data_IF_291751971281
#
_entry.id   IF_291751971281
#
_cell.length_a   1.000
_cell.length_b   1.000
_cell.length_c   1.000
_cell.angle_alpha   90.00
_cell.angle_beta   90.00
_cell.angle_gamma   90.00
#
_symmetry.space_group_name_H-M   'P 1'
#
loop_
_entity.id
_entity.type
_entity.pdbx_description
1 polymer ?
#
# COMPACT_ATOMS: atom_id res chain seq x y z
N UNK A 1 23.26 2.73 -38.35
CA UNK A 1 23.78 2.70 -37.30
C UNK A 1 22.71 2.37 -36.26
N UNK A 2 22.07 1.45 -35.53
CA UNK A 2 21.34 1.18 -34.86
C UNK A 2 21.73 1.80 -32.86
N UNK A 3 21.10 2.77 -32.89
CA UNK A 3 21.50 3.92 -31.27
C UNK A 3 20.44 2.79 -30.57
N UNK A 4 20.68 1.59 -29.81
CA UNK A 4 20.03 0.71 -28.43
C UNK A 4 20.09 1.80 -27.74
N UNK A 5 19.20 2.55 -27.37
CA UNK A 5 18.89 3.21 -26.27
C UNK A 5 17.89 1.91 -25.26
N UNK A 6 18.94 1.27 -24.56
CA UNK A 6 18.96 -0.01 -23.64
C UNK A 6 18.24 1.00 -22.50
N UNK A 7 17.02 0.93 -22.13
CA UNK A 7 16.23 1.42 -21.43
C UNK A 7 16.50 0.26 -20.45
N UNK A 8 17.40 0.47 -19.28
CA UNK A 8 17.97 0.61 -18.01
C UNK A 8 16.29 0.10 -17.31
N UNK A 9 16.34 -0.90 -17.62
CA UNK A 9 15.04 -1.63 -16.86
C UNK A 9 15.58 -1.34 -14.74
N UNK A 10 14.77 -0.12 -14.32
CA UNK A 10 14.87 -0.65 -13.04
C UNK A 10 14.79 -1.60 -12.14
N UNK A 11 15.37 -2.53 -11.68
CA UNK A 11 15.13 -3.35 -11.33
C UNK A 11 14.71 -3.35 -9.57
N UNK A 12 13.40 -3.65 -9.48
CA UNK A 12 13.16 -3.51 -7.87
C UNK A 12 13.55 -4.57 -7.01
N UNK A 13 14.06 -3.84 -5.24
CA UNK A 13 14.66 -5.86 -4.78
C UNK A 13 13.67 -5.55 -3.86
N UNK A 14 13.18 -6.32 -3.12
CA UNK A 14 12.34 -6.62 -1.92
C UNK A 14 13.17 -5.81 -0.84
N UNK A 15 12.28 -5.07 -0.17
CA UNK A 15 12.65 -4.55 1.66
C UNK A 15 12.43 -5.50 2.47
N UNK A 16 13.39 -5.16 3.17
CA UNK A 16 13.20 -5.97 4.58
C UNK A 16 12.71 -4.96 5.93
N UNK A 17 11.32 -5.77 6.92
CA UNK A 17 10.79 -4.83 7.65
C UNK A 17 11.47 -5.78 8.58
N UNK A 18 11.65 -5.52 10.16
CA UNK A 18 11.87 -6.31 11.15
C UNK A 18 10.62 -6.23 12.41
N UNK A 19 9.83 -6.93 11.87
CA UNK A 19 8.53 -6.78 12.32
C UNK A 19 7.89 -8.51 13.48
N UNK A 20 8.82 -9.21 13.68
CA UNK A 20 8.49 -9.94 14.22
C UNK A 20 8.16 -9.52 16.05
N UNK A 21 7.34 -10.59 16.47
CA UNK A 21 6.49 -10.08 17.88
C UNK A 21 5.89 -9.02 17.79
N UNK A 22 5.14 -8.26 17.19
CA UNK A 22 3.87 -7.71 16.85
C UNK A 22 2.24 -8.35 17.84
N UNK A 23 2.03 -7.47 18.22
CA UNK A 23 0.64 -7.70 18.75
C UNK A 23 -0.35 -8.23 17.87
N UNK A 24 -1.09 -9.63 18.76
CA UNK A 24 -2.29 -9.91 17.62
C UNK A 24 -1.45 -10.64 16.16
N UNK A 25 -0.35 -9.74 15.40
CA UNK A 25 0.08 -10.53 14.31
C UNK A 25 1.05 -11.38 14.29
N UNK A 26 0.92 -12.73 14.01
CA UNK A 26 2.33 -13.99 13.66
C UNK A 26 3.31 -13.89 13.09
N UNK A 27 4.16 -14.08 13.71
CA UNK A 27 5.52 -14.17 13.05
C UNK A 27 5.46 -14.87 11.39
N UNK A 28 4.49 -16.34 11.90
CA UNK A 28 4.11 -17.01 10.66
C UNK A 28 3.34 -16.08 9.65
N UNK A 29 1.82 -15.46 10.16
CA UNK A 29 1.39 -14.61 9.21
C UNK A 29 2.29 -13.74 8.22
N UNK A 30 3.45 -13.06 8.89
CA UNK A 30 4.52 -12.27 8.66
C UNK A 30 5.49 -12.53 7.56
N UNK A 31 5.82 -13.91 8.08
CA UNK A 31 6.29 -14.63 7.13
C UNK A 31 6.33 -14.88 5.33
N UNK A 32 4.74 -15.65 5.81
CA UNK A 32 3.62 -15.85 4.46
C UNK A 32 3.50 -14.73 3.86
N UNK A 33 3.14 -13.76 4.15
CA UNK A 33 2.86 -12.22 3.72
C UNK A 33 4.03 -11.70 3.04
N UNK A 34 5.51 -11.95 3.64
CA UNK A 34 6.36 -11.37 3.03
C UNK A 34 6.85 -12.17 1.62
N UNK A 35 6.85 -13.25 1.68
CA UNK A 35 6.33 -14.16 0.73
C UNK A 35 6.05 -14.06 -0.39
N UNK A 36 4.71 -13.75 -0.31
CA UNK A 36 3.30 -13.02 -1.17
C UNK A 36 4.20 -11.51 -1.72
N UNK A 37 4.66 -10.66 -0.77
CA UNK A 37 5.08 -9.33 -1.40
C UNK A 37 6.55 -9.80 -2.56
N UNK A 38 7.58 -10.66 -2.02
CA UNK A 38 8.61 -11.09 -2.71
C UNK A 38 7.96 -10.95 -4.61
N UNK A 39 6.77 -11.61 -4.13
CA UNK A 39 6.15 -12.63 -5.72
C UNK A 39 5.89 -10.96 -6.37
N UNK A 40 5.26 -10.31 -5.66
CA UNK A 40 4.62 -8.96 -6.37
C UNK A 40 5.91 -8.19 -6.83
N UNK A 41 7.36 -7.98 -6.14
CA UNK A 41 8.39 -7.42 -6.53
C UNK A 41 9.08 -7.77 -7.59
N UNK A 42 9.30 -9.23 -7.78
CA UNK A 42 9.31 -9.84 -8.83
C UNK A 42 8.33 -10.28 -10.18
N UNK A 43 7.51 -10.10 -10.16
CA UNK A 43 6.27 -9.82 -11.29
C UNK A 43 6.45 -8.49 -11.91
N UNK A 44 6.74 -7.41 -10.88
CA UNK A 44 6.55 -6.33 -11.64
C UNK A 44 7.81 -5.99 -12.52
N UNK A 45 9.30 -6.46 -12.00
CA UNK A 45 10.58 -6.70 -12.66
C UNK A 45 9.99 -7.04 -14.63
N UNK A 46 9.62 -8.80 -13.96
CA UNK A 46 9.42 -9.70 -15.20
C UNK A 46 8.39 -8.78 -16.10
N UNK A 47 7.38 -8.22 -15.36
CA UNK A 47 6.37 -7.33 -16.52
C UNK A 47 7.12 -6.25 -17.27
N UNK A 48 7.73 -5.34 -16.49
CA UNK A 48 8.51 -4.15 -17.08
C UNK A 48 9.36 -4.76 -18.10
N UNK A 49 10.42 -5.70 -17.58
CA UNK A 49 11.32 -6.35 -19.09
C UNK A 49 10.40 -7.23 -20.36
N UNK A 50 9.37 -7.54 -20.26
CA UNK A 50 8.37 -8.15 -21.03
C UNK A 50 8.09 -6.89 -22.32
N UNK A 51 7.45 -5.56 -21.26
CA UNK A 51 7.16 -4.66 -21.94
C UNK A 51 8.11 -4.29 -22.78
N UNK A 52 9.20 -4.04 -21.98
CA UNK A 52 10.49 -3.25 -23.11
C UNK A 52 10.72 -4.24 -24.43
N UNK A 53 10.76 -5.82 -24.09
CA UNK A 53 11.12 -6.36 -25.13
C UNK A 53 9.95 -6.09 -26.42
N UNK A 54 8.41 -6.24 -26.31
CA UNK A 54 7.61 -6.33 -26.81
C UNK A 54 8.06 -4.09 -27.63
N UNK A 55 8.85 -3.19 -27.13
CA UNK A 55 8.74 -1.81 -28.03
C UNK A 55 10.28 -2.01 -28.12
N UNK A 56 10.95 -2.92 -28.34
CA UNK A 56 12.15 -3.05 -29.03
C UNK A 56 12.35 -2.32 -30.13
N UNK A 57 11.82 -2.78 -31.46
CA UNK A 57 11.66 -1.68 -32.43
C UNK A 57 10.73 -1.21 -32.97
N UNK A 58 10.04 -0.28 -31.93
CA UNK A 58 10.00 1.13 -31.51
C UNK A 58 8.25 1.16 -31.89
N UNK A 59 7.71 -0.35 -32.04
CA UNK A 59 5.91 -0.91 -32.72
C UNK A 59 5.29 -1.46 -31.92
N UNK A 60 4.23 -1.97 -31.72
CA UNK A 60 3.57 -2.80 -31.08
C UNK A 60 2.67 -3.30 -32.52
N UNK A 61 2.32 -4.30 -33.06
CA UNK A 61 1.56 -4.01 -34.24
C UNK A 61 0.31 -4.70 -33.84
N UNK A 62 -0.52 -5.27 -34.84
CA UNK A 62 -2.20 -5.85 -33.96
C UNK A 62 -1.88 -7.34 -33.85
N UNK A 63 -1.61 -8.35 -34.10
CA UNK A 63 -1.07 -9.30 -33.47
C UNK A 63 -0.31 -9.58 -32.16
N UNK A 64 0.45 -8.60 -31.87
CA UNK A 64 0.96 -8.16 -30.53
C UNK A 64 0.16 -7.25 -29.33
N UNK A 65 -0.54 -6.65 -30.21
CA UNK A 65 -1.58 -5.13 -29.07
C UNK A 65 -2.24 -6.62 -28.03
N UNK A 66 -2.85 -7.72 -28.37
CA UNK A 66 -3.64 -8.64 -26.69
C UNK A 66 -2.60 -8.84 -25.80
N UNK A 67 -1.64 -9.18 -26.31
CA UNK A 67 -0.35 -9.83 -25.07
C UNK A 67 0.33 -8.27 -24.51
N UNK A 68 0.31 -7.73 -25.01
CA UNK A 68 0.78 -6.13 -24.89
C UNK A 68 0.13 -5.09 -23.85
N UNK A 69 -1.57 -5.11 -24.39
CA UNK A 69 -2.18 -4.67 -23.78
C UNK A 69 -2.53 -5.31 -21.65
N UNK A 70 -2.69 -6.93 -22.14
CA UNK A 70 -2.47 -7.55 -21.03
C UNK A 70 -1.00 -7.20 -19.77
N UNK A 71 -0.29 -7.11 -20.47
CA UNK A 71 0.84 -7.07 -19.85
C UNK A 71 0.88 -5.76 -19.26
N UNK A 72 0.58 -4.60 -19.63
CA UNK A 72 0.20 -3.39 -19.48
C UNK A 72 -0.67 -3.40 -18.06
N UNK A 73 -1.61 -3.76 -18.45
CA UNK A 73 -2.93 -3.60 -17.51
C UNK A 73 -2.42 -4.70 -16.21
N UNK A 74 -1.36 -5.61 -16.18
CA UNK A 74 -1.16 -6.32 -14.98
C UNK A 74 -0.35 -5.83 -14.16
N UNK A 75 0.94 -5.05 -15.37
CA UNK A 75 2.25 -4.40 -14.17
C UNK A 75 1.41 -3.44 -13.70
N UNK A 76 0.21 -2.70 -13.24
CA UNK A 76 -0.35 -1.72 -12.35
C UNK A 76 -1.03 -2.24 -11.21
N UNK A 77 -1.34 -3.48 -11.74
CA UNK A 77 -1.75 -4.30 -10.51
C UNK A 77 -0.28 -4.87 -9.68
N UNK A 78 0.37 -5.09 -10.02
CA UNK A 78 1.74 -6.01 -9.36
C UNK A 78 2.31 -4.90 -8.61
N UNK A 79 2.59 -3.59 -9.35
CA UNK A 79 3.69 -2.57 -8.49
C UNK A 79 2.61 -1.86 -7.83
N UNK A 80 1.40 -1.54 -7.88
CA UNK A 80 0.48 -1.60 -6.60
C UNK A 80 0.70 -2.80 -5.69
N UNK A 81 0.43 -3.59 -5.77
CA UNK A 81 0.60 -4.86 -5.02
C UNK A 81 2.20 -4.28 -4.31
N UNK A 82 3.21 -4.48 -4.96
CA UNK A 82 4.23 -4.58 -4.39
C UNK A 82 4.66 -2.76 -3.82
N UNK A 83 3.75 -1.38 -3.67
CA UNK A 83 4.40 -0.50 -3.59
C UNK A 83 3.22 -0.30 -2.04
N UNK A 84 2.26 -0.97 -2.34
CA UNK A 84 1.06 -0.97 -1.34
C UNK A 84 1.50 -1.96 0.18
N UNK A 85 2.44 -3.15 -0.06
CA UNK A 85 2.29 -3.92 0.96
C UNK A 85 3.83 -3.45 1.23
N UNK A 86 4.41 -2.49 0.86
CA UNK A 86 5.40 -1.79 1.45
C UNK A 86 5.58 -1.02 2.52
N UNK A 87 4.58 0.29 2.08
CA UNK A 87 3.59 1.00 2.63
C UNK A 87 2.99 0.30 3.88
N UNK A 88 2.05 -0.60 3.99
CA UNK A 88 1.53 -1.45 5.08
C UNK A 88 2.22 -1.64 6.09
N UNK A 89 3.95 -3.30 5.74
CA UNK A 89 4.68 -3.39 6.68
C UNK A 89 5.43 -1.68 7.08
N UNK A 90 5.51 -1.09 6.27
CA UNK A 90 6.48 0.30 7.18
C UNK A 90 5.93 0.87 8.02
N UNK A 91 4.36 0.76 8.09
CA UNK A 91 3.45 1.37 9.14
C UNK A 91 4.02 1.15 10.09
N UNK A 92 3.98 -0.31 10.47
CA UNK A 92 4.18 -1.09 11.88
C UNK A 92 5.40 -1.39 12.20
N UNK A 93 5.39 -1.39 13.73
CA UNK A 93 6.60 -1.58 14.84
C UNK A 93 5.83 -2.44 15.79
N UNK A 94 6.76 -3.18 16.60
CA UNK A 94 7.10 -3.94 18.02
C UNK A 94 6.89 -2.58 18.66
N UNK A 95 5.50 -2.80 19.69
CA UNK A 95 5.49 -1.70 20.64
C UNK A 95 5.30 -0.23 20.02
N UNK A 96 4.65 -0.54 19.11
CA UNK A 96 3.74 0.78 18.03
C UNK A 96 2.21 0.95 18.96
N UNK A 97 1.34 1.32 17.98
CA UNK A 97 0.24 1.50 18.36
C UNK A 97 -0.31 2.91 19.34
N UNK A 98 -1.51 2.72 20.45
CA UNK A 98 -1.78 4.37 20.80
C UNK A 98 -2.04 5.31 19.88
N UNK A 99 -1.82 6.45 20.02
CA UNK A 99 -1.95 7.57 19.09
C UNK A 99 -0.93 8.42 18.79
N UNK A 100 -1.02 9.24 17.86
CA UNK A 100 0.26 10.37 17.77
C UNK A 100 0.06 10.91 18.91
N UNK A 101 1.20 11.95 18.66
CA UNK A 101 1.85 12.48 19.79
C UNK A 101 0.67 13.70 19.79
N UNK A 102 -0.03 14.24 20.79
CA UNK A 102 -0.80 15.51 20.67
C UNK A 102 -0.36 16.72 19.68
N UNK A 103 0.97 17.09 20.05
CA UNK A 103 1.49 18.38 19.13
C UNK A 103 2.28 17.70 17.60
N UNK A 104 1.89 16.38 17.50
CA UNK A 104 2.60 15.86 16.36
C UNK A 104 1.69 16.13 14.60
N UNK A 105 2.68 16.86 13.76
CA UNK A 105 2.20 17.51 12.33
C UNK A 105 0.86 16.51 12.08
N UNK A 106 0.73 14.82 12.24
CA UNK A 106 0.06 14.19 11.81
C UNK A 106 -1.54 14.48 12.27
N UNK A 107 -0.97 14.89 13.91
CA UNK A 107 -2.36 14.72 14.50
C UNK A 107 -3.70 16.00 14.46
N UNK A 108 -2.35 16.79 13.81
CA UNK A 108 -2.78 18.44 14.08
C UNK A 108 -3.63 18.22 12.35
N UNK A 109 -3.25 17.65 11.19
CA UNK A 109 -3.71 17.38 9.93
C UNK A 109 -5.02 16.42 10.23
N UNK A 110 -4.95 15.40 10.88
CA UNK A 110 -6.11 14.73 11.06
C UNK A 110 -7.60 15.47 11.49
N UNK A 111 -6.67 15.97 12.71
CA UNK A 111 -8.34 16.88 13.13
C UNK A 111 -8.57 18.03 12.31
N UNK A 112 -7.52 18.95 11.63
CA UNK A 112 -8.00 19.73 10.41
C UNK A 112 -8.85 19.23 9.63
N UNK A 113 -8.69 17.73 9.07
CA UNK A 113 -9.62 17.28 8.23
C UNK A 113 -11.22 16.54 8.83
N UNK A 114 -10.75 15.85 10.01
CA UNK A 114 -12.09 15.09 10.65
C UNK A 114 -12.87 15.89 11.82
N UNK A 115 -12.31 17.25 12.22
CA UNK A 115 -12.57 17.92 13.82
C UNK A 115 -11.87 16.79 14.74
N UNK A 116 -11.85 16.04 14.94
CA UNK A 116 -11.63 14.82 15.83
C UNK A 116 -10.06 13.71 15.49
N UNK A 117 -9.65 13.04 16.43
CA UNK A 117 -9.09 12.14 16.43
C UNK A 117 -10.25 10.84 15.90
N UNK A 118 -11.13 10.70 17.32
CA UNK A 118 -12.01 10.11 17.22
C UNK A 118 -12.84 9.30 15.92
N UNK A 119 -13.20 11.02 15.11
CA UNK A 119 -13.91 10.34 14.04
C UNK A 119 -13.05 10.19 12.85
N UNK A 120 -11.57 10.73 12.87
CA UNK A 120 -11.12 9.94 11.82
C UNK A 120 -10.97 8.41 12.17
N UNK A 121 -10.51 7.39 13.44
CA UNK A 121 -10.28 6.53 13.73
C UNK A 121 -11.67 5.85 13.41
N UNK A 122 -12.79 6.55 13.68
CA UNK A 122 -13.65 5.62 13.51
C UNK A 122 -14.37 5.43 12.03
N UNK A 123 -13.86 6.62 10.99
CA UNK A 123 -14.27 6.41 9.94
C UNK A 123 -13.06 5.58 9.08
N UNK A 124 -11.49 5.54 8.97
CA UNK A 124 -10.79 4.62 8.93
C UNK A 124 -11.32 3.12 9.05
N UNK A 125 -11.15 3.00 10.73
CA UNK A 125 -11.67 1.40 11.21
C UNK A 125 -12.66 0.74 10.67
N UNK A 126 -14.05 1.62 9.94
CA UNK A 126 -14.96 1.05 9.42
C UNK A 126 -14.51 1.04 8.07
N UNK A 127 -14.06 2.18 7.21
CA UNK A 127 -13.73 1.30 5.96
C UNK A 127 -12.33 0.12 5.54
N UNK A 128 -11.83 0.00 6.91
CA UNK A 128 -11.32 -1.42 7.20
C UNK A 128 -12.36 -2.65 7.16
N UNK A 129 -13.26 -2.11 7.97
CA UNK A 129 -14.34 -3.37 8.34
C UNK A 129 -15.20 -3.59 7.35
N UNK A 130 -15.41 -2.62 5.58
CA UNK A 130 -16.06 -3.07 5.03
C UNK A 130 -16.02 -4.75 4.24
N UNK A 131 -16.82 -4.97 3.40
CA UNK A 131 -16.80 -6.35 3.00
C UNK A 131 -16.21 -6.52 1.59
N UNK A 132 -15.44 -7.25 1.41
CA UNK A 132 -14.27 -6.85 0.37
C UNK A 132 -12.91 -7.48 0.40
N UNK A 133 -12.24 -7.06 -0.66
CA UNK A 133 -10.86 -7.46 -0.32
C UNK A 133 -10.22 -6.04 -0.70
N UNK A 134 -9.04 -5.99 -0.37
CA UNK A 134 -8.25 -4.57 -0.61
C UNK A 134 -7.27 -4.19 0.96
N UNK A 135 -8.08 -2.61 0.39
CA UNK A 135 -7.11 -1.73 1.47
C UNK A 135 -7.79 -0.60 2.06
N UNK A 136 -7.27 -0.41 3.31
CA UNK A 136 -7.97 0.91 3.44
C UNK A 136 -6.79 1.84 4.04
N UNK A 137 -7.07 2.97 3.07
CA UNK A 137 -5.55 3.85 2.70
C UNK A 137 -6.16 5.53 3.57
N UNK A 138 -5.15 5.85 4.08
CA UNK A 138 -5.18 7.45 4.34
C UNK A 138 -4.79 8.40 3.60
N UNK A 139 -5.36 9.10 2.70
CA UNK A 139 -4.21 10.06 1.81
C UNK A 139 -4.59 10.97 2.31
N UNK A 140 -3.27 12.25 1.93
CA UNK A 140 -3.32 13.44 1.99
C UNK A 140 -3.40 14.47 0.55
N UNK A 141 -4.42 15.15 0.30
CA UNK A 141 -4.18 15.59 -0.80
C UNK A 141 -3.49 17.39 -0.87
N UNK A 142 -2.29 16.56 -1.70
CA UNK A 142 -1.31 17.66 -2.37
C UNK A 142 -1.51 19.32 -2.34
N UNK A 143 -2.96 19.67 -3.08
CA UNK A 143 -3.24 21.15 -2.98
C UNK A 143 -3.46 21.82 -1.70
N UNK A 144 -4.35 20.83 -1.16
CA UNK A 144 -5.19 21.45 -0.03
C UNK A 144 -4.29 20.95 1.46
N UNK A 145 -3.42 19.79 1.48
CA UNK A 145 -3.00 19.19 2.75
C UNK A 145 -3.93 18.32 3.39
N UNK A 146 -5.02 18.44 3.18
CA UNK A 146 -6.46 17.66 3.96
C UNK A 146 -6.15 16.24 3.98
N UNK A 147 -6.34 15.47 4.39
CA UNK A 147 -6.68 14.07 4.68
C UNK A 147 -7.97 13.53 4.43
N UNK A 148 -8.04 12.36 3.57
CA UNK A 148 -9.12 11.48 3.39
C UNK A 148 -8.94 10.13 4.03
N UNK A 149 -10.22 9.11 4.14
CA UNK A 149 -9.97 7.69 4.18
C UNK A 149 -10.61 6.75 3.10
N UNK A 150 -10.23 6.11 2.42
CA UNK A 150 -10.60 5.60 1.22
C UNK A 150 -10.25 3.89 1.08
N UNK A 151 -11.72 2.78 0.65
CA UNK A 151 -11.19 1.76 0.07
C UNK A 151 -10.50 1.65 -1.30
N UNK A 152 -9.58 1.14 -0.88
CA UNK A 152 -9.47 0.45 -2.50
C UNK A 152 -9.29 -1.30 -3.09
N UNK A 153 -9.87 -1.18 -3.70
CA UNK A 153 -10.39 -2.50 -4.27
C UNK A 153 -9.03 -3.04 -4.63
N UNK A 154 -8.83 -4.40 -4.37
CA UNK A 154 -7.60 -5.26 -4.93
C UNK A 154 -6.42 -4.38 -4.72
N UNK A 155 -6.16 -3.76 -5.74
CA UNK A 155 -4.44 -3.33 -5.52
C UNK A 155 -4.84 -1.86 -6.59
N UNK A 156 -5.67 -1.62 -7.62
CA UNK A 156 -5.96 -0.91 -8.42
C UNK A 156 -6.92 0.57 -8.55
N UNK A 157 -8.41 -0.63 -8.04
CA UNK A 157 -9.44 0.38 -7.98
C UNK A 157 -9.82 1.16 -7.00
N UNK A 158 -10.12 2.36 -6.90
CA UNK A 158 -10.06 3.78 -6.07
C UNK A 158 -8.78 4.26 -5.27
N UNK A 159 -7.76 4.12 -6.05
CA UNK A 159 -6.26 5.25 -5.75
C UNK A 159 -6.81 6.10 -6.22
N UNK A 160 -6.56 7.38 -5.73
CA UNK A 160 -6.55 8.82 -5.76
C UNK A 160 -5.17 9.17 -6.55
N UNK A 161 -5.54 9.60 -8.06
CA UNK A 161 -4.55 9.99 -8.69
C UNK A 161 -3.87 11.30 -8.12
N UNK A 162 -2.78 11.28 -7.71
CA UNK A 162 -1.54 12.71 -6.58
C UNK A 162 -1.77 12.88 -6.08
N UNK A 163 -2.80 12.12 -4.89
CA UNK A 163 -2.73 11.73 -3.44
C UNK A 163 -1.83 11.27 -2.61
N UNK A 164 -1.28 11.42 -1.71
CA UNK A 164 -0.29 10.62 -1.07
C UNK A 164 -0.61 9.75 0.00
N UNK A 165 -0.08 8.80 0.02
CA UNK A 165 -0.87 7.39 0.47
C UNK A 165 -0.25 7.89 2.44
N UNK A 166 -0.83 8.14 3.41
CA UNK A 166 -0.02 8.32 5.05
C UNK A 166 0.00 7.24 5.74
N UNK A 167 -1.32 6.61 5.87
CA UNK A 167 -1.83 5.34 6.33
C UNK A 167 -2.44 3.91 6.01
N UNK A 168 -1.73 3.02 5.41
CA UNK A 168 -2.11 1.62 4.39
C UNK A 168 -2.67 0.86 5.62
N UNK A 169 -3.67 0.33 4.98
CA UNK A 169 -4.20 -0.82 6.26
C UNK A 169 -4.20 -2.14 5.22
N UNK A 170 -3.61 -3.18 5.15
CA UNK A 170 -4.37 -4.47 4.11
C UNK A 170 -5.35 -5.02 4.84
N UNK A 171 -6.49 -5.51 3.81
CA UNK A 171 -7.69 -6.32 4.49
C UNK A 171 -7.76 -7.67 3.26
N UNK A 172 -6.84 -7.58 2.89
CA UNK A 172 -6.77 -9.23 2.32
C UNK A 172 -7.07 -10.24 3.13
N UNK A 173 -7.43 -10.55 2.61
CA UNK A 173 -7.96 -12.60 3.84
C UNK A 173 -5.93 -13.28 3.93
N UNK A 174 -5.40 -12.95 3.14
CA UNK A 174 -4.17 -13.26 3.40
C UNK A 174 -3.19 -12.42 4.56
N UNK A 175 -3.77 -10.90 4.90
CA UNK A 175 -3.31 -10.90 5.92
C UNK A 175 -3.76 -10.58 7.72
N UNK A 176 -4.61 -11.88 7.86
CA UNK A 176 -5.00 -11.96 8.53
C UNK A 176 -5.51 -13.48 9.10
N UNK A 177 -5.92 -14.19 7.70
CA UNK A 177 -6.48 -15.55 8.02
C UNK A 177 -5.82 -16.55 8.44
N UNK A 178 -4.71 -16.90 9.04
CA UNK A 178 -4.01 -17.49 9.73
C UNK A 178 -3.90 -16.83 11.07
N UNK A 179 -4.16 -16.19 11.56
CA UNK A 179 -4.54 -15.74 12.86
C UNK A 179 -5.92 -15.86 13.03
N UNK A 180 -6.51 -15.27 12.40
CA UNK A 180 -8.09 -14.79 12.43
C UNK A 180 -9.16 -15.38 11.88
N UNK A 181 -10.16 -16.13 12.18
CA UNK A 181 -11.54 -16.76 11.40
C UNK A 181 -12.07 -15.11 10.28
N UNK A 182 -12.69 -15.57 9.73
CA UNK A 182 -13.18 -14.46 7.97
C UNK A 182 -13.80 -13.64 8.84
N UNK A 183 -14.69 -13.89 9.77
CA UNK A 183 -16.01 -13.13 11.01
C UNK A 183 -15.08 -12.36 12.14
N UNK A 184 -13.41 -12.70 12.51
CA UNK A 184 -13.18 -11.54 13.20
C UNK A 184 -11.97 -11.10 12.87
N UNK A 185 -12.01 -10.02 11.80
CA UNK A 185 -11.25 -9.10 10.72
C UNK A 185 -11.55 -8.18 11.24
N UNK A 186 -12.46 -8.11 12.59
CA UNK A 186 -12.58 -6.65 13.42
C UNK A 186 -11.34 -6.70 14.54
N UNK A 187 -11.32 -8.13 15.16
CA UNK A 187 -9.59 -8.31 15.62
C UNK A 187 -8.58 -7.88 14.79
N UNK A 188 -8.31 -8.28 13.97
CA UNK A 188 -7.25 -7.87 13.17
C UNK A 188 -7.02 -6.34 13.19
N UNK A 189 -8.04 -5.52 12.65
CA UNK A 189 -7.81 -4.48 12.79
C UNK A 189 -7.32 -3.71 13.62
N UNK A 190 -7.54 -4.08 14.73
CA UNK A 190 -7.54 -3.65 16.04
C UNK A 190 -6.00 -4.16 16.58
N UNK A 191 -5.71 -5.42 16.27
CA UNK A 191 -4.02 -5.63 15.92
C UNK A 191 -3.18 -4.99 15.41
N UNK A 192 -3.57 -4.50 14.04
CA UNK A 192 -2.96 -3.93 13.12
C UNK A 192 -2.95 -2.41 13.60
N UNK A 193 -3.91 -1.84 14.52
CA UNK A 193 -4.10 -0.72 15.28
C UNK A 193 -3.40 -0.38 16.16
N UNK A 194 -3.10 -1.13 16.91
CA UNK A 194 -2.15 -2.05 18.11
C UNK A 194 -0.30 -1.70 17.61
N UNK A 195 -0.32 -1.76 16.20
CA UNK A 195 1.27 -1.83 15.68
C UNK A 195 1.45 -0.93 15.08
N UNK A 196 0.63 0.54 14.82
CA UNK A 196 1.57 1.29 13.86
C UNK A 196 2.37 2.17 14.42
N UNK A 197 3.12 2.67 13.89
CA UNK A 197 4.60 3.23 13.91
C UNK A 197 4.09 5.10 13.63
N UNK A 198 3.12 5.32 14.19
CA UNK A 198 2.45 7.03 13.94
C UNK A 198 4.13 7.97 13.28
N UNK A 199 5.19 7.64 13.67
CA UNK A 199 6.36 8.62 13.45
C UNK A 199 6.66 8.09 11.92
N UNK A 200 6.27 7.00 11.46
CA UNK A 200 6.31 6.30 9.95
C UNK A 200 5.28 6.83 9.06
N UNK A 201 4.03 7.30 9.45
CA UNK A 201 3.13 7.63 8.88
C UNK A 201 2.83 9.35 8.75
N UNK A 202 3.34 9.70 9.80
CA UNK A 202 4.02 11.73 10.22
C UNK A 202 4.87 11.44 8.85
N UNK A 203 6.29 10.88 9.17
CA UNK A 203 7.11 11.42 7.99
C UNK A 203 6.80 11.00 6.48
N UNK A 204 5.42 10.88 6.28
CA UNK A 204 4.95 10.56 4.96
C UNK A 204 4.07 12.31 4.13
N UNK A 205 3.91 12.83 5.63
CA UNK A 205 3.33 14.20 5.19
C UNK A 205 3.77 14.59 4.51
N UNK A 206 3.28 15.43 3.19
CA UNK A 206 4.39 16.27 2.29
C UNK A 206 3.70 17.92 2.38
N UNK A 207 4.74 18.32 2.47
CA UNK A 207 4.37 20.44 2.26
C UNK A 207 3.41 20.04 0.77
N UNK A 208 2.60 21.03 1.77
CA UNK A 208 1.60 22.04 0.55
C UNK A 208 2.12 22.66 -0.34
N UNK A 209 1.48 22.41 -1.56
CA UNK A 209 2.09 23.47 -2.13
C UNK A 209 1.12 24.98 -2.28
N UNK A 210 0.48 25.25 -1.42
CA UNK A 210 0.23 26.21 -1.18
C UNK A 210 0.78 27.27 0.57
#
# INVERSE_FOLDING_TARGET
MSTQAARIATSYKPKSFALSGLTGISDKTLEMHFKLYEGYVKETNRLTERIAEFLRDGKVDQEEMPAYAELTRRLGFEYNGMVLHELYFGNMRRGGGGEPQPKSSLRRAVEASFGTWEVWKTDFTSIGKMRGVGWAICYQNPETGRLSNHWITLHETGNIAGFHPILVMDVWEHAFLLDYAPADRPKYIEAFCSNIAWEAAEARLQPTSR
#
